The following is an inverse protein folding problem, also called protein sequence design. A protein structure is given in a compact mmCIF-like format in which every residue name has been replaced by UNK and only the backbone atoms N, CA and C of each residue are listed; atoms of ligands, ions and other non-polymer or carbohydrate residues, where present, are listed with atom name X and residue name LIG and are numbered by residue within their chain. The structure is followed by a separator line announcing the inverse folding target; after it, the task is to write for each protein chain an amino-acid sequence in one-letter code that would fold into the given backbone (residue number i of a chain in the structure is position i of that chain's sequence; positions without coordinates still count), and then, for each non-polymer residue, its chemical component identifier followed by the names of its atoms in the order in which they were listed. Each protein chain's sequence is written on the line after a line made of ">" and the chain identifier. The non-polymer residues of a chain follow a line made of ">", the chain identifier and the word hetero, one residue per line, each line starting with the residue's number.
data_IF_939387568821
#
_entry.id   IF_939387568821
#
_cell.length_a   1.000
_cell.length_b   1.000
_cell.length_c   1.000
_cell.angle_alpha   90.00
_cell.angle_beta   90.00
_cell.angle_gamma   90.00
#
_symmetry.space_group_name_H-M   'P 1'
#
loop_
_entity.id
_entity.type
_entity.pdbx_description
1 polymer ?
#
# COMPACT_ATOMS: atom_id res chain seq x y z
N UNK A 1 30.28 -0.12 -48.13
CA UNK A 1 30.35 -0.06 -46.93
C UNK A 1 31.29 -0.46 -45.49
N UNK A 2 31.88 0.39 -45.22
CA UNK A 2 33.26 -0.43 -44.25
C UNK A 2 33.16 -0.47 -43.01
N UNK A 3 33.37 -1.03 -42.59
CA UNK A 3 33.06 -1.73 -41.08
C UNK A 3 33.67 -0.73 -40.04
N UNK A 4 34.15 0.67 -40.52
CA UNK A 4 34.25 1.26 -39.13
C UNK A 4 33.35 2.53 -39.19
N UNK A 5 33.05 2.40 -40.40
CA UNK A 5 31.55 3.51 -40.54
C UNK A 5 30.57 3.09 -40.14
N UNK A 6 29.95 2.01 -39.70
CA UNK A 6 28.94 1.17 -39.63
C UNK A 6 28.86 1.24 -37.72
N UNK A 7 30.59 1.10 -37.16
CA UNK A 7 30.38 1.13 -36.10
C UNK A 7 30.36 2.54 -35.27
N UNK A 8 30.81 3.39 -35.92
CA UNK A 8 31.18 4.67 -35.42
C UNK A 8 29.23 5.50 -35.79
N UNK A 9 28.96 5.36 -36.63
CA UNK A 9 27.00 5.30 -36.50
C UNK A 9 26.24 4.44 -35.58
N UNK A 10 26.65 2.94 -35.33
CA UNK A 10 26.26 2.88 -34.34
C UNK A 10 26.32 2.96 -32.88
N UNK A 11 27.52 3.88 -32.82
CA UNK A 11 28.02 4.00 -30.95
C UNK A 11 27.70 5.58 -31.50
N UNK A 12 27.22 6.43 -32.08
CA UNK A 12 26.25 8.01 -32.03
C UNK A 12 24.68 7.60 -31.81
N UNK A 13 24.36 6.52 -32.54
CA UNK A 13 23.03 5.97 -32.14
C UNK A 13 22.49 5.56 -31.08
N UNK A 14 23.47 4.51 -30.03
CA UNK A 14 23.23 4.35 -29.16
C UNK A 14 23.40 5.41 -28.06
N UNK A 15 23.64 5.85 -27.84
CA UNK A 15 23.66 7.30 -26.86
C UNK A 15 22.87 8.04 -26.95
N UNK A 16 22.39 8.62 -27.99
CA UNK A 16 20.75 8.73 -27.82
C UNK A 16 19.46 8.26 -27.36
N UNK A 17 19.52 6.52 -27.54
CA UNK A 17 19.12 6.05 -27.26
C UNK A 17 18.44 5.94 -25.39
N UNK A 18 19.85 5.81 -25.07
CA UNK A 18 20.09 6.10 -23.58
C UNK A 18 19.76 6.96 -22.63
N UNK A 19 19.28 8.42 -23.38
CA UNK A 19 18.75 9.54 -22.93
C UNK A 19 17.12 9.55 -23.09
N UNK A 20 16.92 8.71 -23.08
CA UNK A 20 15.40 8.31 -22.77
C UNK A 20 15.39 7.90 -21.35
N UNK A 21 15.27 9.03 -20.71
CA UNK A 21 14.96 8.83 -19.50
C UNK A 21 13.67 7.71 -19.01
N UNK A 22 13.64 6.73 -18.71
CA UNK A 22 12.50 6.06 -18.40
C UNK A 22 11.86 6.73 -17.79
N UNK A 23 10.94 8.15 -17.75
CA UNK A 23 9.90 8.55 -17.03
C UNK A 23 9.31 7.87 -16.18
N UNK A 24 10.36 7.61 -14.99
CA UNK A 24 9.57 7.49 -13.55
C UNK A 24 8.27 7.88 -13.83
N UNK A 25 7.47 6.71 -13.51
CA UNK A 25 5.81 7.27 -13.52
C UNK A 25 6.02 8.42 -12.48
N UNK A 26 5.39 8.93 -13.17
CA UNK A 26 4.62 10.29 -12.58
C UNK A 26 4.06 10.02 -11.52
N UNK A 27 4.11 9.82 -10.21
CA UNK A 27 3.52 9.14 -9.21
C UNK A 27 2.92 10.64 -8.85
N UNK A 28 1.59 10.85 -9.41
CA UNK A 28 1.22 11.94 -9.40
C UNK A 28 2.07 12.97 -8.19
N UNK A 29 2.51 14.36 -8.61
CA UNK A 29 2.75 15.32 -7.59
C UNK A 29 1.25 16.01 -7.07
N UNK A 30 0.77 15.22 -6.44
CA UNK A 30 -0.68 15.47 -5.71
C UNK A 30 -0.57 14.51 -4.18
N UNK A 31 -1.08 15.36 -2.98
CA UNK A 31 -1.70 14.68 -2.33
C UNK A 31 -3.20 13.45 -2.35
N UNK A 32 -2.59 12.49 -2.09
CA UNK A 32 -3.14 11.07 -1.82
C UNK A 32 -3.64 11.07 -0.53
N UNK A 33 -5.38 11.06 -0.40
CA UNK A 33 -5.46 10.58 0.88
C UNK A 33 -6.22 8.90 0.88
N UNK A 34 -5.32 8.13 1.32
CA UNK A 34 -5.70 6.74 1.97
C UNK A 34 -6.56 6.06 2.90
N UNK A 35 -8.06 5.81 2.27
CA UNK A 35 -8.59 5.42 3.42
C UNK A 35 -8.62 4.40 4.37
N UNK A 36 -8.37 3.93 5.76
CA UNK A 36 -8.39 3.23 6.06
C UNK A 36 -9.86 2.82 7.30
N UNK A 37 -10.35 1.24 6.59
CA UNK A 37 -11.52 0.85 7.69
C UNK A 37 -10.76 -0.14 8.65
N UNK A 38 -11.21 0.04 9.86
CA UNK A 38 -10.73 -0.94 10.85
C UNK A 38 -12.03 -1.69 11.41
N UNK A 39 -11.62 -2.59 12.57
CA UNK A 39 -12.67 -3.48 13.21
C UNK A 39 -12.58 -2.99 14.52
N UNK A 40 -11.72 -2.26 15.00
CA UNK A 40 -11.87 -1.53 16.36
C UNK A 40 -12.18 -0.99 16.34
N UNK A 41 -12.89 -0.25 17.70
CA UNK A 41 -13.50 1.31 18.23
C UNK A 41 -12.55 2.23 18.12
N UNK A 42 -12.54 3.60 18.07
CA UNK A 42 -11.40 4.55 18.70
C UNK A 42 -11.26 4.60 19.68
N UNK A 43 -10.01 4.73 20.46
CA UNK A 43 -9.38 4.27 21.64
C UNK A 43 -9.06 3.11 22.15
N UNK A 44 -9.51 1.99 21.42
CA UNK A 44 -9.36 0.59 21.63
C UNK A 44 -7.70 0.63 21.93
N UNK A 45 -7.59 0.52 23.31
CA UNK A 45 -5.80 0.33 24.10
C UNK A 45 -4.84 -0.69 22.40
N UNK A 46 -3.92 0.02 22.46
CA UNK A 46 -2.97 -1.08 21.20
C UNK A 46 -3.39 -1.00 19.75
N UNK A 47 -4.19 -1.56 19.57
CA UNK A 47 -5.19 -1.62 18.18
C UNK A 47 -5.38 -0.50 17.45
N UNK A 48 -6.42 0.50 18.31
CA UNK A 48 -6.48 2.54 17.87
C UNK A 48 -4.83 2.82 17.63
N UNK A 49 -3.88 2.26 18.86
CA UNK A 49 -3.24 3.42 18.90
C UNK A 49 -2.08 2.83 17.69
N UNK A 50 -1.90 1.49 17.75
CA UNK A 50 -1.07 0.94 16.16
C UNK A 50 -1.31 2.16 14.85
N UNK A 51 -2.74 1.68 14.68
CA UNK A 51 -3.37 2.15 13.25
C UNK A 51 -2.60 3.79 13.56
N UNK A 52 -2.78 4.65 14.26
CA UNK A 52 -2.81 5.66 14.63
C UNK A 52 -1.26 6.14 14.54
N UNK A 53 -0.64 5.56 14.56
CA UNK A 53 0.87 5.38 14.67
C UNK A 53 1.96 5.20 13.19
N UNK A 54 1.24 3.79 12.80
CA UNK A 54 1.41 3.56 11.49
C UNK A 54 0.99 4.51 10.56
N UNK A 55 -0.47 5.04 10.65
CA UNK A 55 -1.23 6.27 9.96
C UNK A 55 0.05 7.89 9.77
N UNK A 56 0.89 7.80 10.71
CA UNK A 56 1.75 9.15 10.79
C UNK A 56 2.72 8.83 10.38
N UNK A 57 2.81 7.57 10.54
CA UNK A 57 4.55 7.03 10.21
C UNK A 57 4.06 7.54 8.30
N UNK A 58 3.20 7.17 7.75
CA UNK A 58 2.91 6.90 6.06
C UNK A 58 2.87 8.43 5.50
N UNK A 59 2.29 9.37 6.59
CA UNK A 59 2.76 10.66 6.35
C UNK A 59 4.18 11.30 6.67
N UNK A 60 4.78 11.11 7.53
CA UNK A 60 5.79 11.23 8.04
C UNK A 60 6.72 11.46 6.79
N UNK A 61 6.82 9.64 6.66
CA UNK A 61 7.86 9.18 5.10
C UNK A 61 7.48 9.45 4.12
N UNK A 62 6.00 10.14 3.78
CA UNK A 62 5.39 10.55 2.98
C UNK A 62 6.29 12.33 2.38
N UNK A 63 6.39 12.69 3.00
CA UNK A 63 6.68 13.99 3.39
C UNK A 63 5.17 15.06 2.67
N UNK A 64 4.24 14.00 3.76
CA UNK A 64 2.59 14.29 3.75
C UNK A 64 2.11 13.98 1.77
N UNK A 65 2.75 13.52 1.36
CA UNK A 65 2.21 13.24 0.21
C UNK A 65 1.33 11.76 -0.13
N UNK A 66 1.01 11.28 1.17
CA UNK A 66 0.23 10.41 1.58
C UNK A 66 -0.23 10.51 3.20
N UNK A 67 -1.43 10.18 3.07
CA UNK A 67 -2.17 10.78 4.26
C UNK A 67 -3.33 9.56 4.44
N UNK A 68 -3.36 9.06 5.92
CA UNK A 68 -4.15 8.12 6.24
C UNK A 68 -5.52 8.80 6.82
N UNK A 69 -6.78 8.54 6.14
CA UNK A 69 -8.31 8.92 6.35
C UNK A 69 -8.79 7.38 7.50
N UNK A 70 -8.70 7.17 8.75
CA UNK A 70 -9.10 6.43 9.46
C UNK A 70 -10.57 6.24 9.68
N UNK A 71 -11.31 5.50 9.69
CA UNK A 71 -12.73 4.74 9.54
C UNK A 71 -12.88 4.23 10.69
N UNK A 72 -13.17 4.57 11.96
CA UNK A 72 -13.87 3.21 12.52
C UNK A 72 -15.37 2.19 12.19
N UNK A 73 -15.26 1.12 13.43
CA UNK A 73 -16.48 0.65 12.38
C UNK A 73 -17.93 1.33 12.85
N UNK A 74 -18.81 0.88 11.93
CA UNK A 74 -19.39 2.35 11.38
C UNK A 74 -19.84 3.39 10.64
N UNK A 75 -18.13 4.06 10.82
CA UNK A 75 -18.35 5.11 10.19
C UNK A 75 -18.52 5.30 8.35
N UNK A 76 -17.76 3.95 7.99
CA UNK A 76 -17.89 3.64 6.32
C UNK A 76 -18.42 2.29 6.31
N UNK A 77 -17.93 0.89 7.11
CA UNK A 77 -18.33 0.07 7.24
C UNK A 77 -18.71 -0.55 8.62
N UNK A 78 -19.02 -1.87 8.22
CA UNK A 78 -19.03 -2.52 9.83
C UNK A 78 -17.54 -3.11 9.99
N UNK A 79 -17.49 -3.93 11.84
CA UNK A 79 -16.37 -3.97 12.04
C UNK A 79 -15.76 -5.29 11.46
N UNK A 80 -16.65 -6.04 10.83
CA UNK A 80 -16.20 -7.40 10.02
C UNK A 80 -16.28 -7.81 8.44
N UNK A 81 -16.91 -6.01 8.14
CA UNK A 81 -16.80 -6.15 6.91
C UNK A 81 -15.72 -5.05 5.41
N UNK A 82 -14.67 -4.70 6.62
CA UNK A 82 -13.33 -3.89 6.31
C UNK A 82 -13.03 -4.61 5.35
N UNK A 83 -12.87 -6.27 5.33
CA UNK A 83 -12.17 -6.96 4.29
C UNK A 83 -13.10 -6.80 3.13
N UNK A 84 -14.28 -6.75 2.98
CA UNK A 84 -14.93 -6.65 1.47
C UNK A 84 -15.20 -5.50 1.51
N UNK A 85 -14.68 -4.23 1.98
CA UNK A 85 -14.81 -3.35 1.78
C UNK A 85 -13.74 -2.55 0.97
N UNK A 86 -12.31 -2.92 1.67
CA UNK A 86 -10.80 -3.31 0.56
C UNK A 86 -11.00 -3.77 -0.67
N UNK A 87 -11.40 -5.25 -0.22
CA UNK A 87 -11.50 -6.45 -2.02
C UNK A 87 -12.34 -5.30 -2.82
N UNK A 88 -13.39 -4.82 -2.57
CA UNK A 88 -14.57 -4.04 -3.31
C UNK A 88 -14.05 -2.58 -4.17
N UNK A 89 -12.88 -1.66 -3.31
CA UNK A 89 -12.12 -0.87 -3.59
C UNK A 89 -13.02 0.50 -3.07
N UNK A 90 -13.90 0.05 -2.26
CA UNK A 90 -14.28 0.76 -1.06
C UNK A 90 -13.49 1.78 -0.19
N UNK A 91 -12.39 0.80 0.12
CA UNK A 91 -11.81 1.70 0.94
C UNK A 91 -10.07 0.81 0.33
N UNK A 92 -9.06 1.60 0.83
CA UNK A 92 -7.63 1.42 0.26
C UNK A 92 -6.88 0.52 1.02
N UNK A 93 -6.73 0.37 2.40
CA UNK A 93 -6.68 -0.62 3.40
C UNK A 93 -7.32 -1.07 4.24
N UNK A 94 -7.03 -2.20 4.99
CA UNK A 94 -8.06 -2.54 6.82
C UNK A 94 -6.92 -2.48 7.38
N UNK A 95 -7.71 -2.65 8.48
CA UNK A 95 -6.72 -2.84 9.89
C UNK A 95 -7.90 -3.93 11.29
N UNK A 96 -7.30 -5.54 10.84
CA UNK A 96 -8.35 -5.82 11.47
C UNK A 96 -7.36 -7.33 11.71
N UNK A 97 -7.71 -8.04 12.66
CA UNK A 97 -7.22 -9.81 12.60
C UNK A 97 -8.15 -10.75 11.63
N UNK A 98 -7.08 -11.29 10.84
CA UNK A 98 -6.99 -12.08 9.68
C UNK A 98 -7.83 -13.05 10.03
N UNK A 99 -7.54 -14.14 11.15
CA UNK A 99 -8.64 -14.81 11.58
C UNK A 99 -10.40 -14.57 11.37
N UNK A 100 -10.36 -13.51 11.38
CA UNK A 100 -11.61 -13.00 11.64
C UNK A 100 -12.87 -13.47 9.95
N UNK A 101 -11.49 -13.73 8.92
CA UNK A 101 -12.05 -14.19 7.32
C UNK A 101 -11.62 -15.74 7.15
N UNK A 102 -11.58 -16.53 8.22
CA UNK A 102 -11.47 -18.07 8.01
C UNK A 102 -12.75 -18.11 7.10
N UNK A 103 -13.75 -17.97 7.03
CA UNK A 103 -15.09 -18.51 6.25
C UNK A 103 -14.67 -17.85 4.55
N UNK A 104 -13.50 -16.85 4.99
CA UNK A 104 -13.43 -16.31 3.22
C UNK A 104 -12.45 -17.03 2.61
N UNK A 105 -11.14 -17.71 3.05
CA UNK A 105 -9.75 -18.75 2.91
C UNK A 105 -9.46 -18.98 4.00
N UNK A 106 -9.37 -20.22 4.42
CA UNK A 106 -8.68 -21.00 5.75
C UNK A 106 -7.24 -20.66 6.16
N UNK A 107 -6.78 -20.09 4.69
CA UNK A 107 -5.22 -19.65 4.92
C UNK A 107 -5.56 -18.60 5.80
N UNK A 108 -5.71 -17.93 6.39
CA UNK A 108 -6.37 -16.00 7.01
C UNK A 108 -5.78 -16.82 8.09
N UNK A 109 -6.19 -18.38 8.93
CA UNK A 109 -5.91 -18.44 10.35
C UNK A 109 -4.40 -18.03 10.36
N UNK A 110 -3.95 -18.69 9.39
CA UNK A 110 -2.35 -18.61 9.71
C UNK A 110 -1.45 -17.57 9.68
N UNK A 111 -1.91 -16.67 9.78
CA UNK A 111 -1.55 -15.00 9.59
C UNK A 111 -1.59 -14.45 11.19
N UNK A 112 -2.59 -14.66 12.12
CA UNK A 112 -2.31 -14.22 13.19
C UNK A 112 -2.53 -15.30 14.37
N UNK A 113 -2.23 -16.27 13.85
CA UNK A 113 -2.36 -17.45 15.07
C UNK A 113 -1.92 -18.53 14.98
N UNK A 114 -0.25 -18.62 14.32
CA UNK A 114 0.42 -19.21 14.37
C UNK A 114 1.19 -19.56 15.98
N UNK A 115 0.69 -20.82 16.31
CA UNK A 115 1.73 -21.07 17.96
C UNK A 115 3.00 -21.14 17.30
N UNK A 116 4.02 -20.21 18.56
CA UNK A 116 5.30 -20.17 18.21
C UNK A 116 6.12 -19.11 16.81
N UNK A 117 5.07 -18.67 16.74
CA UNK A 117 5.68 -17.33 15.68
C UNK A 117 6.73 -16.69 16.07
N UNK A 118 7.32 -15.98 15.61
CA UNK A 118 8.32 -15.11 15.77
C UNK A 118 7.49 -14.18 16.74
N UNK A 119 7.94 -14.03 17.71
CA UNK A 119 8.06 -12.84 18.56
C UNK A 119 8.33 -11.15 17.92
#
# INVERSE_FOLDING_TARGET
>A
MDRRSFLTTSALGGTAAAASTLAAPAYAAGKRVLTLVQSWPRGFAVLDDASTYYSKMIDEMSDGALTVDKKAPGELVGALEVFDAVSSGQADMYHSADYYFIGQHPGYAYFTSVPFGGT
#
